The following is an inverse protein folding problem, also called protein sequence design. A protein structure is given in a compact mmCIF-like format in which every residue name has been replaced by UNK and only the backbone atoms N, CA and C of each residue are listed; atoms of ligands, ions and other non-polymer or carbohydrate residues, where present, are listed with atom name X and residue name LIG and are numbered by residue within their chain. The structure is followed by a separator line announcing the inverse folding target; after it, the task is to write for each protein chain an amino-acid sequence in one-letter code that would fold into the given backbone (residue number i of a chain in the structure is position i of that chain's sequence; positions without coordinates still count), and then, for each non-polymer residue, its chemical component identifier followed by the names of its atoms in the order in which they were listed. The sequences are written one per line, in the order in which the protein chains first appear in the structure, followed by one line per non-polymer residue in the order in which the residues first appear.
data_IF_155825830891
#
_entry.id   IF_155825830891
#
_cell.length_a   1.000
_cell.length_b   1.000
_cell.length_c   1.000
_cell.angle_alpha   90.00
_cell.angle_beta   90.00
_cell.angle_gamma   90.00
#
_symmetry.space_group_name_H-M   'P 1'
#
loop_
_entity.id
_entity.type
_entity.pdbx_description
1 polymer ?
#
# COMPACT_ATOMS: atom_id res chain seq x y z
N UNK A 1 -11.97 9.58 -17.82
CA UNK A 1 -11.21 8.95 -16.95
C UNK A 1 -9.78 8.16 -16.74
N UNK A 2 -8.38 9.00 -16.53
CA UNK A 2 -7.29 7.88 -17.16
C UNK A 2 -7.68 7.20 -16.62
N UNK A 3 -6.96 5.92 -16.73
CA UNK A 3 -7.18 4.46 -15.91
C UNK A 3 -6.06 4.20 -15.94
N UNK A 4 -4.84 4.68 -16.22
CA UNK A 4 -3.59 4.68 -15.22
C UNK A 4 -3.69 5.15 -14.16
N UNK A 5 -4.12 6.22 -13.43
CA UNK A 5 -4.48 7.13 -12.18
C UNK A 5 -5.89 6.23 -11.36
N UNK A 6 -7.06 5.37 -12.04
CA UNK A 6 -7.88 4.56 -11.58
C UNK A 6 -6.93 3.82 -11.00
N UNK A 7 -6.08 3.01 -11.36
CA UNK A 7 -5.04 1.74 -11.27
C UNK A 7 -3.65 2.09 -10.29
N UNK A 8 -3.66 3.34 -10.20
CA UNK A 8 -2.66 4.03 -8.78
C UNK A 8 -3.45 3.95 -7.87
N UNK A 9 -4.69 4.71 -7.48
CA UNK A 9 -5.40 4.76 -6.07
C UNK A 9 -5.42 3.29 -5.94
N UNK A 10 -6.07 2.59 -6.77
CA UNK A 10 -6.55 1.27 -6.11
C UNK A 10 -5.30 1.02 -5.30
N UNK A 11 -4.25 0.78 -6.16
CA UNK A 11 -2.50 0.13 -5.78
C UNK A 11 -2.52 0.91 -4.57
N UNK A 12 -2.45 2.06 -4.57
CA UNK A 12 -2.14 3.09 -2.99
C UNK A 12 -2.84 2.82 -1.99
N UNK A 13 -4.29 2.84 -1.88
CA UNK A 13 -5.61 2.23 -0.90
C UNK A 13 -5.11 0.74 -0.62
N UNK A 14 -4.81 -0.31 -1.61
CA UNK A 14 -4.33 -1.68 -1.19
C UNK A 14 -3.39 -1.62 -0.71
N UNK A 15 -2.39 -1.21 -1.15
CA UNK A 15 -0.85 -1.35 -0.16
C UNK A 15 -0.84 -0.36 1.53
N UNK A 16 -1.52 1.05 1.53
CA UNK A 16 -1.90 1.40 1.94
C UNK A 16 -2.89 0.92 3.48
N UNK A 17 -3.65 0.38 3.06
CA UNK A 17 -4.31 -0.75 4.18
C UNK A 17 -3.62 -1.64 4.48
N UNK A 18 -2.63 -2.33 3.80
CA UNK A 18 -1.79 -2.89 4.74
C UNK A 18 -0.95 -2.32 5.23
N UNK A 19 0.06 -1.52 4.91
CA UNK A 19 0.60 -0.31 5.73
C UNK A 19 0.26 0.28 7.07
N UNK A 20 -1.62 0.34 7.11
CA UNK A 20 -2.02 0.97 8.22
C UNK A 20 -1.91 0.37 9.63
N UNK A 21 -1.56 -0.76 9.75
CA UNK A 21 -1.24 -1.48 11.36
C UNK A 21 -0.03 -0.86 12.27
N UNK A 22 0.93 0.07 11.11
CA UNK A 22 1.78 1.26 11.54
C UNK A 22 1.55 2.02 12.20
N UNK A 23 0.55 2.97 11.68
CA UNK A 23 0.49 4.36 11.92
C UNK A 23 -0.50 4.78 13.12
N UNK A 24 -1.79 3.97 13.09
CA UNK A 24 -2.23 4.14 14.87
C UNK A 24 -2.81 2.94 15.21
N UNK A 25 -3.06 2.64 16.33
CA UNK A 25 -3.82 1.25 17.05
C UNK A 25 -5.19 0.90 16.33
N UNK A 26 -6.31 2.31 16.01
CA UNK A 26 -7.31 2.07 16.01
C UNK A 26 -7.68 1.42 14.50
N UNK A 27 -6.12 1.97 13.58
CA UNK A 27 -6.44 1.26 11.75
C UNK A 27 -6.04 -0.41 11.93
N UNK A 28 -4.78 -0.39 12.88
CA UNK A 28 -4.72 -2.08 13.43
C UNK A 28 -5.51 -2.49 13.46
N UNK A 29 -6.56 -2.27 14.39
CA UNK A 29 -7.41 -2.71 15.23
C UNK A 29 -8.97 -2.89 14.28
N UNK A 30 -8.87 -1.84 13.10
CA UNK A 30 -9.96 -1.79 12.23
C UNK A 30 -9.44 -3.07 11.00
N UNK A 31 -7.96 -3.23 10.61
CA UNK A 31 -7.32 -3.88 9.51
C UNK A 31 -7.72 -5.44 10.15
N UNK A 32 -7.67 -5.76 11.52
CA UNK A 32 -7.39 -7.44 11.91
C UNK A 32 -8.68 -7.44 11.59
N UNK A 33 -9.84 -7.01 12.37
CA UNK A 33 -11.53 -7.19 12.02
C UNK A 33 -11.57 -7.82 10.64
N UNK A 34 -11.16 -6.58 9.78
CA UNK A 34 -11.73 -6.93 8.46
C UNK A 34 -11.31 -8.26 7.94
N UNK A 35 -9.75 -8.67 8.44
CA UNK A 35 -8.75 -10.11 8.15
C UNK A 35 -9.83 -10.79 8.20
N UNK A 36 -9.79 -11.28 10.15
CA UNK A 36 -10.52 -12.20 10.68
C UNK A 36 -11.78 -12.73 9.94
N UNK A 37 -12.63 -11.53 9.55
CA UNK A 37 -13.42 -11.92 8.70
C UNK A 37 -13.59 -12.76 7.11
N UNK A 38 -12.54 -12.25 6.66
CA UNK A 38 -12.12 -12.42 5.40
C UNK A 38 -10.83 -13.78 5.25
N UNK A 39 -10.59 -14.42 6.34
CA UNK A 39 -9.41 -15.00 7.06
C UNK A 39 -7.83 -14.71 6.10
N UNK A 40 -7.26 -14.98 7.11
CA UNK A 40 -5.81 -14.21 6.60
C UNK A 40 -4.95 -14.70 5.12
N UNK A 41 -5.15 -16.23 4.65
CA UNK A 41 -4.76 -16.53 3.22
C UNK A 41 -5.86 -16.10 2.27
N UNK A 42 -7.06 -15.62 2.18
CA UNK A 42 -7.67 -14.81 1.71
C UNK A 42 -7.25 -13.34 1.64
N UNK A 43 -7.31 -13.33 2.29
CA UNK A 43 -6.64 -10.99 2.55
C UNK A 43 -5.57 -11.24 1.66
N UNK A 44 -4.65 -11.93 2.22
CA UNK A 44 -3.34 -12.04 1.22
C UNK A 44 -3.41 -12.39 -0.42
N UNK A 45 -4.03 -13.22 -0.55
CA UNK A 45 -4.30 -13.95 -2.17
C UNK A 45 -5.06 -12.54 -3.02
N UNK A 46 -6.17 -11.86 -1.75
CA UNK A 46 -7.06 -10.36 -2.78
C UNK A 46 -6.29 -9.52 -2.69
N UNK A 47 -5.12 -8.88 -1.25
CA UNK A 47 -4.19 -8.17 -1.63
C UNK A 47 -3.26 -7.93 -2.70
N UNK A 48 -2.45 -9.63 -2.37
CA UNK A 48 -1.31 -9.40 -4.17
C UNK A 48 -2.52 -9.14 -5.46
N UNK A 49 -3.38 -10.04 -5.38
CA UNK A 49 -4.43 -10.17 -6.86
C UNK A 49 -4.35 -8.50 -7.32
N UNK A 50 -4.99 -8.29 -6.43
CA UNK A 50 -4.75 -6.22 -6.63
C UNK A 50 -3.86 -5.56 -7.15
N UNK A 51 -2.64 -6.03 -6.35
CA UNK A 51 -1.29 -5.42 -6.17
C UNK A 51 -0.77 -5.65 -7.51
N UNK A 52 -0.73 -7.02 -8.47
CA UNK A 52 -0.45 -7.26 -9.16
C UNK A 52 -1.37 -7.02 -10.66
N UNK A 53 -2.50 -6.73 -10.84
CA UNK A 53 -3.86 -6.17 -11.50
C UNK A 53 -3.09 -4.90 -11.20
N UNK A 54 -3.19 -4.25 -10.38
CA UNK A 54 -2.82 -2.99 -10.69
C UNK A 54 -1.62 -2.07 -11.28
N UNK A 55 -0.82 -2.84 -11.03
CA UNK A 55 0.81 -2.72 -12.11
C UNK A 55 0.74 -3.04 -13.00
N UNK A 56 0.00 -4.07 -13.38
CA UNK A 56 -0.42 -4.49 -15.17
C UNK A 56 -1.28 -3.52 -15.61
N UNK A 57 -2.65 -3.16 -14.61
CA UNK A 57 -3.16 -1.97 -15.52
C UNK A 57 -2.13 -0.83 -15.09
N UNK A 58 -1.55 -0.29 -14.52
CA UNK A 58 -0.44 0.75 -14.72
C UNK A 58 0.24 1.00 -16.38
N UNK A 59 1.20 -0.40 -16.34
CA UNK A 59 1.54 -0.50 -17.93
C UNK A 59 0.64 -0.74 -18.84
N UNK A 60 -0.35 -1.20 -18.95
CA UNK A 60 -1.16 -1.01 -19.96
C UNK A 60 -1.53 0.37 -20.58
N UNK A 61 -1.66 1.36 -19.62
CA UNK A 61 -2.67 2.54 -19.60
C UNK A 61 -1.27 3.48 -19.24
N UNK A 62 -0.13 3.16 -19.33
CA UNK A 62 1.03 3.76 -19.50
C UNK A 62 1.43 4.96 -20.72
N UNK A 63 1.69 6.38 -20.64
CA UNK A 63 1.62 7.49 -21.65
C UNK A 63 2.71 7.85 -21.40
N UNK A 64 4.46 7.84 -21.60
CA UNK A 64 5.35 8.49 -21.38
C UNK A 64 5.43 10.06 -20.93
N UNK A 65 4.91 11.26 -21.53
CA UNK A 65 4.86 12.77 -21.19
C UNK A 65 3.67 12.52 -20.01
N UNK A 66 2.94 11.91 -19.64
CA UNK A 66 2.25 11.91 -18.76
C UNK A 66 2.59 11.15 -17.48
N UNK A 67 2.91 10.20 -17.21
CA UNK A 67 2.88 9.23 -16.39
C UNK A 67 4.26 8.97 -15.86
N UNK A 68 5.49 9.28 -16.57
CA UNK A 68 6.54 8.91 -16.03
C UNK A 68 6.95 9.19 -14.86
N UNK A 69 6.80 10.69 -14.61
CA UNK A 69 7.14 11.10 -13.35
C UNK A 69 6.33 10.88 -11.80
N UNK A 70 5.08 9.91 -12.53
CA UNK A 70 4.30 9.64 -11.28
C UNK A 70 5.10 8.11 -10.97
N UNK A 71 5.38 7.49 -11.98
CA UNK A 71 5.90 6.03 -11.99
C UNK A 71 7.26 6.30 -11.29
N UNK A 72 8.22 7.49 -10.99
CA UNK A 72 8.92 7.62 -10.73
C UNK A 72 8.78 7.75 -8.92
N UNK A 73 7.46 8.13 -8.57
CA UNK A 73 7.01 9.42 -7.28
C UNK A 73 6.57 7.47 -6.63
N UNK A 74 6.40 6.90 -6.92
CA UNK A 74 5.62 5.29 -6.14
C UNK A 74 6.49 5.13 -5.08
N UNK A 75 7.52 4.69 -5.43
CA UNK A 75 9.01 3.95 -4.92
C UNK A 75 9.67 4.48 -3.47
N UNK A 76 9.37 6.47 -3.71
CA UNK A 76 9.10 7.58 -2.74
C UNK A 76 8.30 7.30 -1.67
N UNK A 77 6.72 7.10 -2.28
CA UNK A 77 5.81 6.76 -1.35
C UNK A 77 5.58 5.66 -0.67
N UNK A 78 6.08 4.55 -1.69
CA UNK A 78 6.28 3.59 -0.66
C UNK A 78 7.52 3.49 0.74
N UNK A 79 8.72 4.05 0.08
CA UNK A 79 9.86 4.33 1.34
C UNK A 79 9.43 4.89 2.57
N UNK A 80 8.50 6.47 2.34
CA UNK A 80 7.55 6.86 3.43
C UNK A 80 6.74 6.13 4.18
N UNK A 81 6.14 4.81 4.04
CA UNK A 81 5.24 4.51 4.77
C UNK A 81 5.87 3.15 5.80
N UNK A 82 7.25 3.66 5.00
CA UNK A 82 8.12 2.43 6.19
C UNK A 82 8.67 3.13 7.28
N UNK A 83 8.56 4.52 7.42
CA UNK A 83 8.83 5.48 8.45
C UNK A 83 8.73 5.67 9.68
N UNK A 84 7.45 5.07 9.69
CA UNK A 84 6.46 4.85 11.21
C UNK A 84 7.42 3.83 11.75
N UNK A 85 7.32 2.52 10.74
CA UNK A 85 8.26 0.53 11.12
C UNK A 85 9.20 1.30 11.51
N UNK A 86 10.34 2.27 11.05
CA UNK A 86 11.57 2.66 11.39
C UNK A 86 11.60 3.30 12.84
N UNK A 87 10.85 4.28 12.85
CA UNK A 87 10.52 4.88 14.34
C UNK A 87 10.32 4.31 15.95
N UNK A 88 8.91 2.86 15.22
CA UNK A 88 8.80 2.14 16.38
C UNK A 88 10.02 1.11 16.94
N UNK A 89 10.99 0.68 15.89
CA UNK A 89 12.17 -0.09 16.00
C UNK A 89 12.85 0.68 16.44
N UNK A 90 13.26 2.15 16.26
CA UNK A 90 14.16 2.63 17.03
C UNK A 90 13.67 3.22 18.31
N UNK A 91 12.54 2.85 18.93
CA UNK A 91 11.72 3.74 20.29
C UNK A 91 12.33 2.15 21.34
N UNK A 92 11.94 0.81 20.42
CA UNK A 92 11.77 -0.20 21.56
C UNK A 92 12.99 -0.74 21.37
N UNK A 93 13.96 -0.10 20.50
CA UNK A 93 15.78 -0.21 20.75
C UNK A 93 16.38 0.37 22.18
N UNK A 94 15.75 1.64 22.08
CA UNK A 94 16.64 2.61 22.87
C UNK A 94 15.71 2.84 24.05
N UNK A 95 14.54 2.09 24.51
CA UNK A 95 13.86 2.56 25.76
C UNK A 95 13.71 3.50 26.43
N UNK A 96 12.88 4.03 25.32
CA UNK A 96 12.19 5.63 25.65
C UNK A 96 10.56 5.30 25.97
#
# INVERSE_FOLDING_TARGET
MDYFYLCLVIFIINDGFAMSRHYCSYLRNLRKKIIEKLTYGWWISIHSVIDIGSIIGMMVYYKHPQHFWVVISIPIVIILWYIPLGWKKYRENNDL
#
